data_IF_962032065560
#
_entry.id   IF_962032065560
#
_cell.length_a   1.000
_cell.length_b   1.000
_cell.length_c   1.000
_cell.angle_alpha   90.00
_cell.angle_beta   90.00
_cell.angle_gamma   90.00
#
_symmetry.space_group_name_H-M   'P 1'
#
loop_
_entity.id
_entity.type
_entity.pdbx_description
1 polymer ?
#
# COMPACT_ATOMS: atom_id res chain seq x y z
N UNK A 1 -25.24 -1.50 10.14
CA UNK A 1 -25.77 -2.72 9.71
C UNK A 1 -25.90 -3.17 8.52
N UNK A 2 -25.30 -3.06 7.47
CA UNK A 2 -25.95 -3.39 5.86
C UNK A 2 -24.63 -4.55 5.84
N UNK A 3 -25.39 -5.34 4.65
CA UNK A 3 -25.10 -5.88 3.71
C UNK A 3 -23.64 -7.20 3.72
N UNK A 4 -23.34 -7.65 4.76
CA UNK A 4 -22.27 -8.67 4.41
C UNK A 4 -23.67 -9.83 4.05
N UNK A 5 -23.72 -10.38 2.85
CA UNK A 5 -23.97 -11.81 2.65
C UNK A 5 -23.79 -12.58 3.88
N UNK A 6 -24.83 -13.49 3.27
CA UNK A 6 -24.91 -14.59 4.54
C UNK A 6 -23.37 -15.80 4.11
N UNK A 7 -22.67 -15.56 4.91
CA UNK A 7 -21.30 -16.33 4.67
C UNK A 7 -22.10 -17.69 4.72
N UNK A 8 -21.35 -18.69 3.99
CA UNK A 8 -21.32 -20.07 3.69
C UNK A 8 -21.51 -21.05 4.87
N UNK A 9 -22.46 -21.73 5.58
CA UNK A 9 -22.11 -22.59 6.47
C UNK A 9 -20.48 -22.91 7.08
N UNK A 10 -20.51 -23.09 8.17
CA UNK A 10 -19.04 -23.39 8.76
C UNK A 10 -17.89 -22.61 8.37
N UNK A 11 -17.96 -21.19 8.14
CA UNK A 11 -17.18 -20.03 7.83
C UNK A 11 -16.97 -19.13 8.46
N UNK A 12 -15.25 -19.07 8.68
CA UNK A 12 -14.60 -18.23 9.72
C UNK A 12 -13.60 -17.33 9.12
N UNK A 13 -13.27 -16.22 9.88
CA UNK A 13 -12.89 -14.95 9.34
C UNK A 13 -11.42 -15.21 10.26
N UNK A 14 -10.35 -15.01 9.34
CA UNK A 14 -8.51 -15.15 9.71
C UNK A 14 -7.81 -13.38 9.27
N UNK A 15 -8.14 -12.89 10.50
CA UNK A 15 -7.29 -11.41 9.88
C UNK A 15 -5.69 -12.01 10.62
N UNK A 16 -5.00 -11.75 9.08
CA UNK A 16 -3.27 -11.95 8.77
C UNK A 16 -3.06 -10.41 8.93
N UNK A 17 -2.25 -10.53 10.50
CA UNK A 17 -1.37 -9.25 10.50
C UNK A 17 0.09 -9.86 10.04
N UNK A 18 0.90 -8.68 9.86
CA UNK A 18 2.24 -8.78 9.75
C UNK A 18 3.01 -9.16 10.45
N UNK A 19 2.55 -8.46 11.51
CA UNK A 19 3.43 -8.80 13.19
C UNK A 19 4.41 -7.29 13.04
N UNK A 20 4.53 -7.16 14.47
CA UNK A 20 5.81 -6.11 14.80
C UNK A 20 6.48 -6.50 16.35
N UNK A 21 7.44 -6.08 16.17
CA UNK A 21 8.21 -6.19 17.51
C UNK A 21 8.22 -5.33 18.60
N UNK A 22 6.95 -4.31 18.74
CA UNK A 22 6.46 -3.28 19.30
C UNK A 22 5.23 -3.72 19.63
N UNK A 23 5.19 -4.16 21.02
CA UNK A 23 3.99 -4.45 21.39
C UNK A 23 2.37 -3.79 21.76
N UNK A 24 2.44 -2.30 21.56
CA UNK A 24 1.56 -1.16 21.03
C UNK A 24 1.31 -1.76 19.61
N UNK A 25 1.67 -1.99 18.95
CA UNK A 25 1.59 -1.90 17.77
C UNK A 25 1.01 -3.48 17.56
N UNK A 26 1.23 -4.50 18.22
CA UNK A 26 0.80 -5.79 18.41
C UNK A 26 -0.82 -5.64 18.95
N UNK A 27 -1.23 -4.42 20.30
CA UNK A 27 -2.24 -4.61 20.67
C UNK A 27 -3.06 -3.69 19.80
N UNK A 28 -2.73 -2.64 19.31
CA UNK A 28 -3.57 -1.90 18.33
C UNK A 28 -4.40 -3.04 16.73
N UNK A 29 -3.75 -3.54 16.36
CA UNK A 29 -3.87 -4.87 15.93
C UNK A 29 -5.28 -5.91 16.43
N UNK A 30 -4.89 -6.39 17.70
CA UNK A 30 -5.80 -6.96 18.34
C UNK A 30 -6.93 -6.18 18.79
N UNK A 31 -7.10 -5.06 19.13
CA UNK A 31 -8.25 -3.89 18.74
C UNK A 31 -9.03 -3.37 17.59
N UNK A 32 -8.30 -3.95 16.44
CA UNK A 32 -8.60 -3.85 14.90
C UNK A 32 -9.42 -5.37 14.90
N UNK A 33 -9.19 -5.97 15.64
CA UNK A 33 -9.37 -7.92 15.32
C UNK A 33 -10.69 -7.79 16.11
N UNK A 34 -10.77 -7.32 17.50
CA UNK A 34 -11.89 -7.37 18.46
C UNK A 34 -13.05 -6.40 17.52
N UNK A 35 -12.82 -5.58 17.09
CA UNK A 35 -13.70 -4.22 16.34
C UNK A 35 -14.23 -4.93 15.33
N UNK A 36 -13.76 -6.11 14.48
CA UNK A 36 -14.00 -6.78 13.21
C UNK A 36 -14.92 -8.20 13.85
N UNK A 37 -14.85 -8.54 14.92
CA UNK A 37 -15.56 -9.60 15.45
C UNK A 37 -16.84 -9.04 16.17
N UNK A 38 -17.11 -7.40 16.43
CA UNK A 38 -18.04 -6.61 17.11
C UNK A 38 -19.12 -6.68 16.08
N UNK A 39 -18.61 -6.74 14.22
CA UNK A 39 -19.30 -6.33 13.42
C UNK A 39 -19.70 -7.92 12.62
N UNK A 40 -19.26 -8.73 13.22
CA UNK A 40 -19.47 -10.20 12.53
C UNK A 40 -20.21 -11.19 13.90
N UNK A 41 -21.10 -10.14 14.42
CA UNK A 41 -22.17 -11.70 15.42
C UNK A 41 -22.06 -12.66 14.76
N UNK A 42 -21.86 -14.08 15.45
CA UNK A 42 -21.82 -15.43 15.27
C UNK A 42 -20.83 -16.09 14.44
N UNK A 43 -20.20 -15.03 13.85
CA UNK A 43 -18.94 -15.64 12.80
C UNK A 43 -17.75 -15.85 13.73
N UNK A 44 -17.11 -17.14 13.69
CA UNK A 44 -15.86 -17.20 14.48
C UNK A 44 -14.89 -16.09 13.65
N UNK A 45 -14.36 -15.16 14.51
CA UNK A 45 -13.25 -14.66 14.14
C UNK A 45 -12.22 -14.40 14.61
N UNK A 46 -10.63 -14.83 14.06
CA UNK A 46 -9.81 -15.05 14.85
C UNK A 46 -8.46 -14.03 14.11
N UNK A 47 -7.31 -13.88 14.81
CA UNK A 47 -6.22 -12.89 13.99
C UNK A 47 -4.80 -13.85 14.28
N UNK A 48 -3.97 -13.28 13.70
CA UNK A 48 -2.51 -14.23 13.76
C UNK A 48 -1.50 -13.52 13.08
N UNK A 49 -0.50 -13.35 13.11
CA UNK A 49 0.84 -12.72 12.95
C UNK A 49 1.59 -13.47 11.92
N UNK A 50 2.21 -13.06 10.89
CA UNK A 50 3.11 -13.88 9.70
C UNK A 50 4.07 -13.82 11.04
N UNK A 51 4.63 -12.58 11.71
CA UNK A 51 6.27 -12.37 12.08
C UNK A 51 6.25 -11.74 13.35
N UNK A 52 7.24 -12.34 14.34
CA UNK A 52 7.29 -11.73 15.58
C UNK A 52 6.79 -11.15 16.61
N UNK A 53 5.28 -11.56 16.31
CA UNK A 53 4.38 -11.64 17.12
C UNK A 53 3.99 -12.49 17.49
N UNK A 54 3.25 -12.91 18.85
CA UNK A 54 1.94 -13.92 18.87
C UNK A 54 0.59 -13.69 19.27
N UNK A 55 -0.55 -14.21 18.49
CA UNK A 55 -0.64 -15.52 18.12
C UNK A 55 0.11 -15.34 16.44
N UNK A 56 0.90 -16.50 16.41
CA UNK A 56 1.10 -16.44 14.85
C UNK A 56 -0.14 -16.96 14.47
N UNK A 57 0.14 -16.82 12.65
CA UNK A 57 -1.28 -17.29 11.82
C UNK A 57 -1.75 -18.93 11.69
N UNK A 58 -0.48 -19.58 12.21
CA UNK A 58 -1.01 -20.74 12.44
C UNK A 58 -2.05 -21.74 13.71
N UNK A 59 -1.75 -20.60 14.85
CA UNK A 59 -2.63 -21.12 16.15
C UNK A 59 -4.04 -20.27 15.66
N UNK A 60 -4.21 -19.02 14.68
CA UNK A 60 -5.45 -18.93 14.44
C UNK A 60 -6.04 -20.04 14.15
N UNK A 61 -5.63 -19.96 12.76
CA UNK A 61 -6.27 -21.28 12.32
C UNK A 61 -6.72 -22.11 13.06
N UNK A 62 -5.70 -22.94 13.83
CA UNK A 62 -6.36 -23.78 14.76
C UNK A 62 -7.46 -23.60 15.62
N UNK A 63 -7.46 -22.47 16.03
CA UNK A 63 -8.83 -22.07 16.84
C UNK A 63 -9.98 -21.99 15.76
N UNK A 64 -9.92 -21.29 14.82
CA UNK A 64 -11.13 -21.47 13.61
C UNK A 64 -11.32 -23.09 13.43
N UNK A 65 -10.47 -23.91 13.47
CA UNK A 65 -10.73 -25.11 13.41
C UNK A 65 -11.47 -26.00 14.74
N UNK A 66 -10.72 -25.76 15.57
CA UNK A 66 -11.47 -26.10 17.06
C UNK A 66 -13.15 -25.35 17.24
N UNK A 67 -13.29 -24.51 16.34
CA UNK A 67 -14.92 -24.25 16.79
C UNK A 67 -15.61 -24.70 15.38
N UNK A 68 -14.92 -26.00 14.64
CA UNK A 68 -15.77 -26.24 13.51
C UNK A 68 -15.79 -25.46 12.51
N UNK A 69 -15.21 -24.68 11.87
CA UNK A 69 -14.52 -23.81 10.50
C UNK A 69 -14.20 -24.52 9.57
N UNK A 70 -14.57 -25.08 8.56
CA UNK A 70 -14.34 -25.87 7.58
C UNK A 70 -13.83 -24.98 6.12
N UNK A 71 -14.66 -23.71 6.30
CA UNK A 71 -14.35 -22.69 5.34
C UNK A 71 -13.77 -21.25 6.28
N UNK A 72 -12.10 -21.23 5.74
CA UNK A 72 -11.92 -20.04 6.18
C UNK A 72 -11.51 -18.73 5.02
N UNK A 73 -11.70 -17.27 5.61
CA UNK A 73 -11.78 -16.28 4.87
C UNK A 73 -10.14 -15.48 5.46
N UNK A 74 -9.30 -15.51 4.66
CA UNK A 74 -8.21 -15.47 5.41
C UNK A 74 -7.83 -13.66 4.51
N UNK A 75 -8.06 -12.63 5.40
CA UNK A 75 -7.65 -11.36 5.15
C UNK A 75 -6.69 -10.56 5.49
N UNK A 76 -5.66 -10.09 4.54
CA UNK A 76 -4.89 -9.36 4.96
C UNK A 76 -4.53 -8.00 5.07
N UNK A 77 -4.31 -8.37 6.63
CA UNK A 77 -4.46 -6.34 7.36
C UNK A 77 -3.24 -5.61 6.84
N UNK A 78 -3.05 -5.56 5.63
CA UNK A 78 -1.93 -4.71 4.85
C UNK A 78 -2.61 -3.68 4.18
N UNK A 79 -1.95 -2.61 4.03
CA UNK A 79 -2.31 -1.37 2.98
C UNK A 79 -2.08 -1.24 2.05
N UNK A 80 -0.95 -2.06 1.53
CA UNK A 80 -0.99 -2.69 -0.10
C UNK A 80 0.10 -3.76 -0.08
N UNK A 81 -0.41 -4.09 -1.16
CA UNK A 81 0.72 -6.24 -1.68
C UNK A 81 1.67 -5.66 -2.00
N UNK A 82 2.65 -6.28 -1.39
CA UNK A 82 3.96 -6.44 -1.84
C UNK A 82 4.45 -7.91 -1.61
N UNK A 83 5.85 -8.31 -1.19
CA UNK A 83 6.37 -9.28 -0.78
C UNK A 83 5.28 -10.32 0.41
N UNK A 84 4.87 -9.67 1.53
CA UNK A 84 4.15 -10.17 2.22
C UNK A 84 2.67 -10.97 1.99
N UNK A 85 2.10 -9.67 1.43
CA UNK A 85 0.63 -10.17 0.66
C UNK A 85 0.90 -11.15 -0.61
N UNK A 86 1.80 -10.90 -1.16
CA UNK A 86 2.10 -11.67 -2.75
C UNK A 86 2.42 -13.02 -2.48
N UNK A 87 3.10 -13.38 -1.53
CA UNK A 87 4.16 -14.59 -1.46
C UNK A 87 4.25 -15.28 0.16
N UNK A 88 4.15 -14.30 0.95
CA UNK A 88 4.78 -14.65 2.54
C UNK A 88 3.39 -15.35 3.12
N UNK A 89 2.45 -14.88 3.40
CA UNK A 89 0.78 -15.29 3.79
C UNK A 89 0.83 -16.02 2.66
N UNK A 90 0.16 -16.19 1.40
CA UNK A 90 -0.43 -17.16 0.88
C UNK A 90 0.57 -18.72 0.89
N UNK A 91 1.42 -18.56 1.26
CA UNK A 91 2.87 -19.61 1.19
C UNK A 91 2.05 -20.54 2.21
N UNK A 92 2.55 -19.46 3.49
CA UNK A 92 2.17 -20.41 4.92
C UNK A 92 0.47 -21.09 5.15
N UNK A 93 -0.53 -20.08 4.15
CA UNK A 93 -1.83 -20.13 4.29
C UNK A 93 -2.14 -21.56 3.63
N UNK A 94 -1.72 -21.73 2.29
CA UNK A 94 -1.81 -23.03 1.80
C UNK A 94 -0.85 -23.88 2.26
N UNK A 95 -0.10 -23.63 3.17
CA UNK A 95 1.01 -25.17 3.77
C UNK A 95 -0.41 -25.61 4.68
N UNK A 96 -0.56 -24.73 5.45
CA UNK A 96 -1.66 -25.33 6.37
C UNK A 96 -2.93 -25.95 5.71
N UNK A 97 -3.26 -24.99 4.49
CA UNK A 97 -4.63 -26.09 4.02
C UNK A 97 -4.30 -27.53 3.46
N UNK A 98 -2.90 -27.42 2.60
CA UNK A 98 -2.77 -28.70 2.40
C UNK A 98 -2.24 -29.82 3.54
N UNK A 99 -1.62 -29.85 5.07
CA UNK A 99 -1.99 -30.07 6.43
C UNK A 99 -3.01 -30.68 6.35
N UNK A 100 -4.18 -30.18 6.02
CA UNK A 100 -5.43 -30.21 6.72
C UNK A 100 -6.73 -29.99 6.01
N UNK A 101 -6.78 -31.77 5.55
CA UNK A 101 -8.10 -31.94 4.49
C UNK A 101 -9.21 -31.95 5.02
N UNK A 102 -10.24 -31.19 3.95
CA UNK A 102 -11.39 -30.53 4.50
C UNK A 102 -11.23 -28.99 5.49
N UNK A 103 -10.22 -28.60 5.20
CA UNK A 103 -10.28 -26.99 5.16
C UNK A 103 -10.23 -26.23 3.47
N UNK A 104 -11.01 -25.62 3.95
CA UNK A 104 -10.44 -24.64 2.45
C UNK A 104 -10.28 -23.17 3.32
N UNK A 105 -9.33 -22.60 2.37
CA UNK A 105 -8.88 -21.59 2.87
C UNK A 105 -9.17 -20.28 1.30
N UNK A 106 -9.76 -19.30 1.76
CA UNK A 106 -9.60 -18.13 0.33
C UNK A 106 -9.20 -17.34 1.03
N UNK A 107 -8.15 -16.61 0.23
CA UNK A 107 -7.26 -15.68 0.41
C UNK A 107 -7.61 -14.22 -0.59
N UNK A 108 -8.02 -13.30 0.75
CA UNK A 108 -8.42 -12.03 0.08
C UNK A 108 -7.62 -10.67 0.09
N UNK A 109 -7.67 -9.87 -0.83
CA UNK A 109 -7.24 -8.52 -1.42
C UNK A 109 -6.69 -7.78 -0.09
N UNK A 110 -5.51 -7.12 -0.53
CA UNK A 110 -5.35 -5.94 0.67
C UNK A 110 -6.14 -4.81 0.81
N UNK A 111 -6.37 -4.08 1.63
CA UNK A 111 -7.07 -3.05 1.57
C UNK A 111 -7.04 -1.93 0.77
N UNK A 112 -5.22 -1.78 -0.38
CA UNK A 112 -5.50 -0.83 -1.31
C UNK A 112 -5.97 0.15 -1.09
N UNK A 113 -6.08 0.46 -2.46
CA UNK A 113 -6.69 2.27 -2.64
C UNK A 113 -8.09 1.97 -2.62
N UNK A 114 -8.64 2.64 -1.53
CA UNK A 114 -10.00 2.47 -1.54
C UNK A 114 -10.61 3.67 -1.01
N UNK A 115 -11.93 4.46 -1.21
CA UNK A 115 -12.59 5.59 -0.89
C UNK A 115 -12.95 5.74 0.29
N UNK A 116 -13.26 4.43 1.23
CA UNK A 116 -12.81 4.57 2.60
C UNK A 116 -11.35 4.64 3.28
N UNK A 117 -10.73 4.27 3.08
CA UNK A 117 -9.38 4.60 2.92
C UNK A 117 -8.69 5.97 2.93
N UNK A 118 -9.51 6.51 2.18
CA UNK A 118 -9.31 8.22 1.57
C UNK A 118 -9.70 9.44 2.18
N UNK A 119 -11.31 8.41 2.91
CA UNK A 119 -12.16 9.11 3.74
C UNK A 119 -11.57 9.24 5.22
N UNK A 120 -11.14 7.68 5.63
CA UNK A 120 -10.32 8.05 6.75
C UNK A 120 -8.93 8.81 7.02
N UNK A 121 -8.13 8.91 6.20
CA UNK A 121 -7.14 9.83 5.68
C UNK A 121 -7.19 10.98 5.69
N UNK A 122 -8.00 11.80 5.07
CA UNK A 122 -8.74 13.04 4.97
C UNK A 122 -8.96 13.32 6.42
N UNK A 123 -9.81 12.53 7.35
CA UNK A 123 -10.11 12.44 8.60
C UNK A 123 -9.01 13.45 9.06
N UNK A 124 -7.79 11.92 9.10
CA UNK A 124 -7.11 12.49 10.36
C UNK A 124 -6.14 13.55 9.86
N UNK A 125 -5.83 13.82 8.74
CA UNK A 125 -5.15 14.69 7.81
C UNK A 125 -5.71 15.92 8.41
N UNK A 126 -7.15 16.23 8.65
CA UNK A 126 -7.79 17.15 9.02
C UNK A 126 -7.53 17.46 10.69
N UNK A 127 -7.60 16.28 11.27
CA UNK A 127 -7.39 16.20 13.00
C UNK A 127 -5.91 17.17 12.93
N UNK A 128 -4.76 16.54 12.39
CA UNK A 128 -3.29 17.08 12.37
C UNK A 128 -3.54 18.69 12.18
N UNK A 129 -4.30 19.17 10.73
CA UNK A 129 -4.42 20.75 10.75
C UNK A 129 -5.05 21.07 11.92
N UNK A 130 -5.96 21.08 12.73
CA UNK A 130 -6.89 21.51 13.63
C UNK A 130 -5.76 21.60 15.09
N UNK A 131 -4.73 20.73 14.95
CA UNK A 131 -3.81 21.04 16.19
C UNK A 131 -2.97 22.51 15.95
N UNK A 132 -2.77 23.30 15.08
CA UNK A 132 -2.40 24.75 14.83
C UNK A 132 -3.71 25.53 15.22
N UNK A 133 -3.31 26.81 15.82
CA UNK A 133 -3.91 28.20 16.16
C UNK A 133 -3.66 28.86 14.55
N UNK A 134 -2.79 28.70 14.04
CA UNK A 134 -2.41 29.15 12.97
C UNK A 134 -3.27 29.63 11.81
N UNK A 135 -3.93 29.97 10.92
CA UNK A 135 -5.22 30.26 9.73
C UNK A 135 -3.84 30.60 8.93
N UNK A 136 -3.36 28.70 8.21
CA UNK A 136 -2.86 29.22 6.87
C UNK A 136 -3.93 28.18 5.95
N UNK A 137 -3.79 28.97 4.68
CA UNK A 137 -4.67 28.14 3.28
C UNK A 137 -4.12 26.87 3.09
N UNK A 138 -4.94 26.18 2.80
CA UNK A 138 -4.65 24.44 2.03
C UNK A 138 -3.61 24.92 0.99
N UNK A 139 -3.90 26.16 -0.10
CA UNK A 139 -3.25 26.53 -1.09
C UNK A 139 -1.52 27.05 -0.43
N UNK A 140 -1.65 27.69 0.66
CA UNK A 140 -0.45 27.78 1.02
C UNK A 140 0.89 26.44 1.88
N UNK A 141 -0.33 25.13 1.61
CA UNK A 141 0.16 24.10 2.62
C UNK A 141 0.74 22.80 1.65
N UNK A 142 1.77 22.30 1.93
CA UNK A 142 1.85 20.99 1.50
C UNK A 142 1.71 20.07 2.41
N UNK A 143 1.29 18.42 1.27
CA UNK A 143 0.50 17.34 1.84
C UNK A 143 2.40 16.55 2.17
N UNK A 144 2.58 15.97 3.04
CA UNK A 144 3.63 15.08 3.13
C UNK A 144 2.79 13.70 3.14
N UNK A 145 2.95 12.71 2.37
CA UNK A 145 2.76 11.64 2.53
C UNK A 145 3.56 10.00 2.93
N UNK A 146 3.63 10.03 4.20
CA UNK A 146 4.80 8.90 4.26
C UNK A 146 4.25 7.65 4.42
N UNK A 147 4.61 6.47 3.59
CA UNK A 147 4.16 5.13 3.39
C UNK A 147 5.57 4.51 3.82
N UNK A 148 5.34 3.35 4.19
CA UNK A 148 6.43 2.63 4.61
C UNK A 148 7.68 2.40 3.74
N UNK A 149 6.82 1.97 2.31
CA UNK A 149 8.22 1.99 1.34
C UNK A 149 8.29 0.44 0.99
N UNK A 150 8.22 -0.26 -0.32
CA UNK A 150 8.16 -1.72 -0.56
C UNK A 150 9.39 -1.74 -1.81
N UNK A 151 10.03 -2.74 -1.92
CA UNK A 151 10.74 -3.24 -3.61
C UNK A 151 10.10 -3.55 -4.57
N UNK A 152 8.71 -3.48 -4.50
CA UNK A 152 7.17 -3.70 -5.00
C UNK A 152 6.86 -2.46 -5.57
N UNK A 153 7.34 -2.17 -6.66
CA UNK A 153 6.80 -0.56 -7.09
C UNK A 153 5.51 -0.39 -7.70
N UNK A 154 4.44 -1.42 -7.65
CA UNK A 154 3.12 -1.51 -7.20
C UNK A 154 2.53 -1.07 -6.24
N UNK A 155 3.33 -1.21 -5.11
CA UNK A 155 2.56 -1.16 -3.69
C UNK A 155 2.97 0.59 -3.61
N UNK A 156 4.51 1.04 -4.20
CA UNK A 156 4.87 2.40 -3.97
C UNK A 156 3.73 3.28 -4.65
N UNK A 157 3.62 2.68 -6.01
CA UNK A 157 2.50 3.60 -7.43
C UNK A 157 1.28 3.91 -6.14
N UNK A 158 0.89 3.06 -5.35
CA UNK A 158 -0.46 2.92 -4.76
C UNK A 158 -0.40 4.06 -3.49
N UNK A 159 0.75 4.32 -2.96
CA UNK A 159 1.10 5.58 -1.93
C UNK A 159 0.70 6.89 -2.85
N UNK A 160 1.84 7.04 -4.49
CA UNK A 160 1.83 7.80 -4.78
C UNK A 160 0.29 8.23 -5.46
N UNK A 161 -0.38 7.31 -5.22
CA UNK A 161 -1.89 7.55 -6.14
C UNK A 161 -3.09 8.12 -4.61
N UNK A 162 -2.71 7.27 -3.58
CA UNK A 162 -3.25 7.82 -2.46
C UNK A 162 -2.71 9.34 -1.92
N UNK A 163 -1.68 10.22 -2.13
CA UNK A 163 -1.03 11.44 -2.18
C UNK A 163 -1.78 11.99 -2.54
N UNK A 164 -1.89 11.77 -4.20
CA UNK A 164 -2.60 12.58 -5.58
C UNK A 164 -4.23 12.65 -5.21
N UNK A 165 -4.72 11.82 -4.48
CA UNK A 165 -6.48 11.53 -4.12
C UNK A 165 -6.10 12.70 -3.32
N UNK A 166 -5.84 12.46 -2.38
CA UNK A 166 -5.96 13.41 -1.44
C UNK A 166 -5.48 15.03 -1.16
N UNK A 167 -4.60 15.17 -1.91
CA UNK A 167 -3.99 16.43 -2.19
C UNK A 167 -4.70 16.84 -2.94
N UNK A 168 -5.16 16.74 -4.18
CA UNK A 168 -6.50 17.49 -5.01
C UNK A 168 -7.86 17.14 -4.69
N UNK A 169 -7.97 16.05 -4.18
CA UNK A 169 -9.47 15.90 -2.85
C UNK A 169 -9.65 17.05 -1.90
N UNK A 170 -8.75 17.46 -1.38
CA UNK A 170 -8.87 18.26 0.12
C UNK A 170 -8.53 19.86 -0.10
N UNK A 171 -7.86 19.72 -1.51
CA UNK A 171 -7.08 21.14 -1.89
C UNK A 171 -5.93 22.56 -1.24
N UNK A 172 -4.55 20.83 -0.90
CA UNK A 172 -3.53 21.21 -0.77
C UNK A 172 -2.73 21.97 -1.76
N UNK A 173 -2.15 23.45 -2.13
CA UNK A 173 -1.15 23.64 -2.37
C UNK A 173 -0.14 22.57 -3.35
N UNK A 174 0.09 21.55 -2.86
CA UNK A 174 0.98 21.04 -3.19
C UNK A 174 0.93 19.01 -2.23
N UNK A 175 1.35 18.42 -2.88
CA UNK A 175 1.93 17.17 -2.29
C UNK A 175 2.71 16.01 -3.17
N UNK A 176 3.73 15.72 -1.70
CA UNK A 176 4.80 15.09 -1.99
C UNK A 176 4.41 13.48 -1.26
N UNK A 177 5.07 12.50 -1.94
CA UNK A 177 5.55 11.20 -1.09
C UNK A 177 6.73 11.24 -0.24
N UNK A 178 6.82 10.21 0.79
CA UNK A 178 8.29 10.04 1.43
C UNK A 178 7.87 8.65 1.87
N UNK A 179 8.99 8.02 2.10
CA UNK A 179 9.21 6.21 2.10
C UNK A 179 9.73 6.39 4.35
N UNK A 180 9.24 5.90 5.12
CA UNK A 180 10.01 5.65 6.17
C UNK A 180 10.95 4.32 5.67
N UNK A 181 11.24 3.96 4.69
CA UNK A 181 12.27 2.85 4.32
C UNK A 181 12.27 2.56 3.23
N UNK A 182 12.98 1.40 2.67
CA UNK A 182 12.96 0.64 1.75
C UNK A 182 13.26 1.15 0.23
N UNK A 183 12.76 2.28 0.26
CA UNK A 183 12.53 2.67 -1.47
C UNK A 183 13.09 4.16 -0.72
N UNK A 184 13.24 5.10 -1.56
CA UNK A 184 13.53 6.70 -1.79
C UNK A 184 12.15 7.48 -2.75
N UNK A 185 12.25 8.79 -2.31
CA UNK A 185 12.91 9.78 -0.65
C UNK A 185 12.40 9.31 0.47
N UNK A 186 13.03 9.30 1.12
CA UNK A 186 13.13 8.98 2.47
C UNK A 186 12.26 9.92 3.25
N UNK A 187 11.84 9.97 4.55
CA UNK A 187 11.78 11.26 4.72
C UNK A 187 12.20 12.82 5.61
N UNK A 188 13.44 12.12 5.89
CA UNK A 188 14.46 13.66 6.23
C UNK A 188 14.59 14.48 4.97
N UNK A 189 15.10 13.68 3.79
CA UNK A 189 15.61 14.51 2.34
C UNK A 189 13.98 14.96 1.43
N UNK A 190 13.12 14.54 1.83
CA UNK A 190 11.46 14.96 1.46
C UNK A 190 11.62 16.08 2.33
N UNK A 191 11.38 15.86 3.44
CA UNK A 191 11.35 17.46 4.01
C UNK A 191 12.37 18.30 3.83
N UNK A 192 13.58 18.21 3.56
CA UNK A 192 14.26 19.02 2.94
C UNK A 192 14.02 19.60 1.13
N UNK A 193 13.53 18.61 0.85
CA UNK A 193 12.96 19.13 -0.33
C UNK A 193 11.94 19.99 -0.15
N UNK A 194 10.75 19.39 0.61
CA UNK A 194 9.68 20.29 0.42
C UNK A 194 9.88 21.72 1.40
N UNK A 195 10.69 21.54 2.10
CA UNK A 195 11.13 22.81 2.76
C UNK A 195 11.67 23.83 1.74
N UNK A 196 12.06 23.31 1.05
CA UNK A 196 12.39 24.48 -0.51
C UNK A 196 11.59 25.29 -1.54
N UNK A 197 10.23 24.44 -1.50
CA UNK A 197 9.58 24.98 -2.01
C UNK A 197 8.76 26.00 -1.90
N UNK A 198 8.63 26.56 -1.01
CA UNK A 198 8.09 27.77 -0.66
C UNK A 198 6.84 27.99 0.17
N UNK A 199 5.98 26.83 0.54
CA UNK A 199 4.92 26.60 1.15
C UNK A 199 4.96 26.59 2.79
N UNK A 200 4.03 27.48 2.97
CA UNK A 200 4.60 28.28 4.47
C UNK A 200 4.32 27.01 5.68
N UNK A 201 3.61 25.99 5.86
CA UNK A 201 3.20 24.78 6.18
C UNK A 201 3.46 23.99 5.24
N UNK A 202 3.90 22.37 6.19
CA UNK A 202 4.00 21.06 5.24
C UNK A 202 3.29 19.93 6.58
N UNK A 203 2.04 19.53 6.20
CA UNK A 203 1.41 18.32 6.84
C UNK A 203 2.13 16.98 6.94
N UNK A 204 2.51 16.38 7.64
CA UNK A 204 3.41 15.25 7.61
C UNK A 204 2.00 14.19 7.96
N UNK A 205 1.88 13.46 7.11
CA UNK A 205 0.72 12.45 7.46
C UNK A 205 1.41 10.88 7.15
N UNK A 206 1.51 10.40 7.86
CA UNK A 206 2.19 8.59 8.36
C UNK A 206 0.66 8.20 7.41
N UNK A 207 1.33 7.17 6.04
CA UNK A 207 -0.25 6.48 6.05
C UNK A 207 0.28 5.33 6.26
N UNK A 208 -0.45 4.75 7.59
CA UNK A 208 0.38 3.57 8.55
C UNK A 208 -1.01 3.23 9.13
N UNK A 209 -1.21 1.85 9.42
CA UNK A 209 -2.79 1.31 10.45
C UNK A 209 -2.31 1.43 11.87
N UNK A 210 -0.88 1.32 12.36
CA UNK A 210 -0.73 1.09 13.48
C UNK A 210 0.82 2.09 13.76
N UNK A 211 0.96 2.08 15.01
CA UNK A 211 1.89 2.96 15.87
C UNK A 211 3.17 2.20 15.81
N UNK A 212 4.55 3.04 16.36
CA UNK A 212 5.37 1.91 16.74
C UNK A 212 6.31 2.99 16.24
N UNK A 213 7.88 1.95 16.26
CA UNK A 213 9.57 2.82 16.04
C UNK A 213 9.16 3.31 14.46
N UNK A 214 8.28 3.18 13.25
CA UNK A 214 8.38 3.71 12.47
C UNK A 214 7.86 5.07 12.52
N UNK A 215 6.91 4.97 13.22
CA UNK A 215 5.54 5.94 13.08
C UNK A 215 6.67 7.49 14.13
N UNK A 216 7.26 6.80 15.09
CA UNK A 216 7.88 7.81 16.19
C UNK A 216 9.10 8.57 15.56
N UNK A 217 9.81 7.31 14.25
CA UNK A 217 11.28 8.03 13.40
C UNK A 217 10.38 8.82 12.50
N UNK A 218 9.10 8.90 11.91
CA UNK A 218 8.74 9.88 10.93
C UNK A 218 8.33 11.10 11.79
N UNK A 219 7.96 11.37 13.33
CA UNK A 219 7.65 12.30 13.95
C UNK A 219 8.92 12.90 14.46
N UNK A 220 9.90 12.45 14.64
CA UNK A 220 11.38 12.57 15.14
C UNK A 220 11.81 13.81 13.89
N UNK A 221 11.92 13.09 12.85
CA UNK A 221 12.35 13.75 11.53
C UNK A 221 11.83 15.27 11.28
N UNK A 222 10.22 15.18 11.42
CA UNK A 222 9.26 16.11 11.25
C UNK A 222 9.89 17.26 12.25
N UNK A 223 10.17 17.11 13.30
CA UNK A 223 10.43 17.52 14.61
C UNK A 223 11.95 18.48 14.16
N UNK A 224 12.59 17.27 13.81
CA UNK A 224 13.95 17.95 13.61
C UNK A 224 14.17 18.84 12.27
N UNK A 225 12.80 18.49 10.91
CA UNK A 225 13.01 19.29 9.69
C UNK A 225 12.17 20.82 10.70
N UNK A 226 11.52 20.86 11.56
CA UNK A 226 10.86 22.12 12.47
C UNK A 226 11.68 22.63 12.90
N UNK A 227 12.92 22.20 13.57
CA UNK A 227 13.56 23.07 14.14
C UNK A 227 14.39 23.81 13.21
N UNK A 228 15.00 22.69 12.27
CA UNK A 228 16.10 23.24 10.92
C UNK A 228 15.35 24.47 10.37
N UNK A 229 13.58 24.36 10.21
CA UNK A 229 13.47 25.25 9.03
C UNK A 229 12.14 26.14 10.06
N UNK A 230 12.67 27.49 11.00
CA UNK A 230 11.40 27.69 11.44
C UNK A 230 10.32 28.81 10.75
N UNK A 231 10.52 29.33 9.74
CA UNK A 231 10.45 29.85 9.30
C UNK A 231 8.94 29.22 8.23
N UNK A 232 8.88 27.63 8.48
CA UNK A 232 7.42 26.98 7.83
C UNK A 232 6.86 26.25 9.26
N UNK A 233 5.87 26.10 8.87
CA UNK A 233 4.76 25.19 9.77
C UNK A 233 5.07 23.66 9.59
N UNK A 234 5.27 23.00 10.80
CA UNK A 234 5.67 21.31 10.10
C UNK A 234 4.52 20.74 11.30
N UNK A 235 3.32 19.97 10.80
CA UNK A 235 1.79 19.73 11.56
C UNK A 235 2.38 18.22 11.20
N UNK A 236 2.05 17.18 12.75
CA UNK A 236 1.79 16.00 12.18
C UNK A 236 0.31 15.78 12.64
N UNK A 237 0.38 14.95 11.45
CA UNK A 237 -1.14 14.37 11.17
C UNK A 237 -0.88 12.95 11.64
N UNK A 238 -2.08 12.51 12.87
CA UNK A 238 -2.30 10.74 13.36
C UNK A 238 -2.21 10.17 12.02
N UNK A 239 -1.94 8.70 12.07
CA UNK A 239 -2.22 7.31 11.54
C UNK A 239 -3.57 7.16 11.52
N UNK A 240 -3.39 6.16 10.69
CA UNK A 240 -5.23 5.56 10.70
C UNK A 240 -5.58 4.91 11.43
N UNK A 241 -4.97 3.85 12.44
CA UNK A 241 -5.45 3.36 13.47
C UNK A 241 -6.96 2.72 13.25
N UNK A 242 -7.60 2.40 14.38
CA UNK A 242 -8.83 2.13 13.90
C UNK A 242 -9.55 2.48 14.04
N UNK A 243 -9.60 3.49 12.85
CA UNK A 243 -10.72 4.71 11.98
C UNK A 243 -11.99 3.84 11.75
N UNK A 244 -13.44 3.99 12.13
CA UNK A 244 -14.29 3.39 11.70
C UNK A 244 -14.07 2.65 10.07
N UNK A 245 -13.70 3.63 9.47
CA UNK A 245 -13.87 2.74 7.70
C UNK A 245 -12.83 2.27 7.41
N UNK A 246 -11.61 2.50 8.47
CA UNK A 246 -10.30 1.49 8.05
C UNK A 246 -11.03 -0.54 8.41
N UNK A 247 -12.08 -0.55 9.30
CA UNK A 247 -12.74 -1.68 9.81
C UNK A 247 -14.05 -1.77 8.68
N UNK A 248 -14.43 -1.01 7.93
CA UNK A 248 -15.63 -1.17 6.82
C UNK A 248 -14.89 -1.53 5.79
N UNK A 249 -13.84 -0.77 5.25
CA UNK A 249 -12.96 -1.44 4.22
C UNK A 249 -12.31 -2.93 4.30
N UNK A 250 -11.82 -3.62 5.57
CA UNK A 250 -12.11 -4.81 6.17
C UNK A 250 -13.05 -5.45 5.26
N UNK A 251 -14.48 -5.39 6.26
CA UNK A 251 -15.14 -5.71 5.69
C UNK A 251 -16.11 -5.85 4.09
N UNK A 252 -15.65 -4.96 3.46
CA UNK A 252 -15.52 -4.86 2.01
C UNK A 252 -15.03 -5.84 1.60
N UNK A 253 -13.19 -6.22 2.18
CA UNK A 253 -12.34 -7.46 1.65
C UNK A 253 -13.09 -8.77 1.84
N UNK A 254 -13.71 -8.54 2.72
CA UNK A 254 -14.53 -10.07 3.35
C UNK A 254 -15.55 -10.26 2.16
N UNK A 255 -16.54 -9.42 1.95
CA UNK A 255 -17.28 -9.19 0.42
C UNK A 255 -17.25 -9.65 -0.35
N UNK A 256 -15.77 -8.92 -0.64
CA UNK A 256 -15.45 -9.34 -1.83
C UNK A 256 -15.42 -10.95 -2.47
N UNK A 257 -14.64 -11.50 -1.59
CA UNK A 257 -14.24 -12.72 -1.36
C UNK A 257 -15.35 -13.77 -1.41
N UNK A 258 -16.65 -13.17 -1.22
CA UNK A 258 -18.08 -13.87 -1.61
C UNK A 258 -18.31 -13.84 -2.74
N UNK A 259 -18.81 -12.77 -3.17
CA UNK A 259 -19.26 -11.64 -4.96
C UNK A 259 -18.10 -12.55 -5.88
N UNK A 260 -16.78 -12.91 -5.61
CA UNK A 260 -16.21 -13.18 -6.57
C UNK A 260 -15.63 -11.85 -7.27
N UNK A 261 -15.25 -10.86 -6.57
CA UNK A 261 -14.85 -9.65 -6.45
C UNK A 261 -13.68 -9.68 -6.38
N UNK A 262 -12.95 -10.69 -5.42
CA UNK A 262 -11.76 -10.56 -5.06
C UNK A 262 -10.86 -10.78 -6.11
N UNK A 263 -10.62 -9.40 -6.76
CA UNK A 263 -9.62 -8.91 -7.84
C UNK A 263 -8.22 -8.53 -7.23
N UNK A 264 -7.53 -9.62 -6.98
CA UNK A 264 -6.00 -9.36 -6.81
C UNK A 264 -5.40 -8.90 -8.00
N UNK A 265 -4.06 -7.70 -7.28
CA UNK A 265 -3.59 -7.21 -8.52
C UNK A 265 -2.93 -8.25 -9.61
N UNK A 266 -3.14 -9.27 -9.59
CA UNK A 266 -2.33 -9.99 -10.55
C UNK A 266 -1.84 -9.92 -11.81
N UNK A 267 -2.88 -9.03 -12.23
CA UNK A 267 -2.29 -8.43 -13.92
C UNK A 267 -0.99 -7.78 -13.66
N UNK A 268 -0.46 -6.81 -12.65
CA UNK A 268 0.87 -6.11 -12.68
C UNK A 268 1.50 -6.45 -11.62
N UNK A 269 1.40 -8.59 -11.09
CA UNK A 269 2.05 -8.89 -10.64
C UNK A 269 3.65 -9.19 -11.09
N UNK A 270 4.40 -8.71 -10.37
CA UNK A 270 5.75 -9.16 -10.78
C UNK A 270 6.26 -10.48 -10.89
N UNK A 271 5.39 -11.42 -9.66
CA UNK A 271 5.56 -12.64 -9.83
C UNK A 271 5.06 -13.22 -11.14
N UNK A 272 3.73 -13.20 -11.95
CA UNK A 272 3.07 -13.38 -12.27
C UNK A 272 2.81 -13.15 -14.02
N UNK A 273 3.63 -11.67 -14.22
CA UNK A 273 3.66 -11.02 -15.62
C UNK A 273 5.03 -10.43 -15.72
N UNK A 274 5.29 -10.00 -16.83
CA UNK A 274 6.87 -9.46 -17.44
C UNK A 274 6.26 -7.82 -16.50
N UNK A 275 6.67 -7.58 -15.38
CA UNK A 275 7.12 -6.05 -15.26
C UNK A 275 8.59 -5.34 -15.75
N UNK A 276 8.60 -4.48 -16.52
CA UNK A 276 9.67 -3.97 -16.59
C UNK A 276 10.97 -4.32 -16.06
N UNK A 277 12.13 -4.15 -15.88
CA UNK A 277 13.65 -4.81 -14.90
C UNK A 277 12.75 -5.47 -13.49
N UNK A 278 12.12 -6.22 -13.69
CA UNK A 278 12.14 -7.65 -13.01
C UNK A 278 11.62 -8.79 -14.08
N UNK A 279 11.79 -8.93 -14.83
CA UNK A 279 12.08 -10.27 -15.46
C UNK A 279 12.44 -11.54 -15.14
N UNK A 280 13.35 -11.25 -14.43
CA UNK A 280 13.66 -12.90 -13.71
C UNK A 280 13.12 -12.97 -12.16
N UNK A 281 12.30 -12.60 -11.90
CA UNK A 281 11.07 -12.74 -10.75
C UNK A 281 9.78 -13.33 -11.41
N UNK A 282 9.43 -13.81 -13.12
CA UNK A 282 8.34 -14.02 -13.34
C UNK A 282 8.35 -16.30 -13.18
N UNK A 283 7.70 -16.27 -12.88
CA UNK A 283 6.58 -17.42 -12.41
C UNK A 283 8.23 -17.58 -11.18
N UNK A 284 8.59 -17.48 -10.04
CA UNK A 284 9.25 -17.77 -8.79
C UNK A 284 7.97 -18.41 -8.28
N UNK A 285 8.52 -19.55 -7.30
CA UNK A 285 8.04 -19.97 -6.57
C UNK A 285 7.69 -18.76 -5.26
N UNK A 286 6.32 -19.20 -4.87
CA UNK A 286 6.19 -18.73 -2.98
C UNK A 286 6.09 -19.47 -1.79
N UNK A 287 7.69 -18.57 -1.53
CA UNK A 287 8.01 -19.56 -0.34
C UNK A 287 8.20 -18.30 0.65
N UNK A 288 7.91 -18.40 1.91
CA UNK A 288 7.98 -17.63 2.94
C UNK A 288 9.40 -17.49 3.49
N UNK A 289 9.66 -16.53 3.36
CA UNK A 289 11.17 -16.08 3.89
C UNK A 289 11.31 -15.73 5.15
N UNK A 290 10.24 -15.56 5.77
CA UNK A 290 10.18 -15.24 7.32
C UNK A 290 9.88 -16.60 8.72
N UNK A 291 10.15 -17.73 8.10
CA UNK A 291 10.25 -18.76 9.00
C UNK A 291 11.17 -19.01 10.06
N UNK A 292 12.25 -17.97 10.03
CA UNK A 292 13.35 -18.09 11.20
C UNK A 292 13.02 -17.06 11.69
N UNK A 293 11.77 -16.23 12.13
CA UNK A 293 11.27 -15.60 12.47
C UNK A 293 9.67 -15.62 13.36
N UNK A 294 9.14 -16.49 12.96
CA UNK A 294 7.78 -16.60 13.33
C UNK A 294 8.01 -16.58 14.98
N UNK A 295 6.86 -15.90 15.86
CA UNK A 295 6.66 -16.12 17.02
C UNK A 295 7.97 -15.98 17.90
N UNK A 296 9.01 -15.09 17.66
CA UNK A 296 10.09 -14.80 18.62
C UNK A 296 9.87 -13.96 19.61
N UNK A 297 8.98 -12.94 19.65
CA UNK A 297 8.08 -11.92 20.56
C UNK A 297 8.67 -10.46 20.22
N UNK A 298 8.53 -9.45 20.68
CA UNK A 298 8.44 -8.33 20.87
C UNK A 298 9.50 -7.76 21.79
N UNK A 299 9.77 -6.73 21.61
CA UNK A 299 10.66 -5.33 23.18
C UNK A 299 9.85 -5.31 23.87
N UNK A 300 10.23 -4.85 24.89
CA UNK A 300 9.55 -4.75 26.56
C UNK A 300 8.94 -3.12 26.30
N UNK A 301 7.23 -3.13 26.88
CA UNK A 301 6.57 -2.26 26.08
C UNK A 301 7.33 -1.05 27.14
N UNK A 302 7.95 -1.08 28.33
CA UNK A 302 8.94 -0.18 28.58
C UNK A 302 10.23 -0.56 29.80
N UNK A 303 10.84 -0.86 28.17
CA UNK A 303 12.27 -0.81 28.48
C UNK A 303 13.30 0.45 28.85
N UNK A 304 14.19 0.08 29.88
CA UNK A 304 14.70 1.36 30.44
C UNK A 304 15.72 1.73 29.65
N UNK A 305 16.36 1.43 28.27
CA UNK A 305 16.55 2.23 27.41
C UNK A 305 16.17 3.85 27.09
N UNK A 306 14.94 3.97 27.31
CA UNK A 306 14.61 5.05 26.92
C UNK A 306 14.76 5.14 25.06
N UNK A 307 14.56 4.03 24.61
CA UNK A 307 14.74 4.08 22.77
C UNK A 307 13.51 3.30 22.49
N UNK A 308 13.34 3.17 21.22
CA UNK A 308 12.07 2.45 20.47
C UNK A 308 12.58 0.71 20.36
N UNK A 309 12.51 0.14 21.37
CA UNK A 309 12.95 -0.71 21.55
C UNK A 309 12.64 -1.74 20.63
N UNK A 310 12.93 -2.28 19.51
CA UNK A 310 12.55 -3.58 18.93
C UNK A 310 13.25 -5.09 19.15
N UNK A 311 13.70 -5.08 20.55
CA UNK A 311 14.52 -6.15 20.97
C UNK A 311 15.82 -6.64 20.36
N UNK A 312 16.37 -5.07 19.68
CA UNK A 312 17.78 -5.31 18.68
C UNK A 312 18.79 -4.26 19.63
N UNK A 313 18.66 -4.91 21.02
CA UNK A 313 19.53 -4.04 21.61
C UNK A 313 20.72 -3.60 21.06
N UNK A 314 21.17 -2.61 21.31
CA UNK A 314 22.67 -2.10 20.33
C UNK A 314 23.97 -2.29 21.03
N UNK A 315 23.41 -2.34 22.95
CA UNK A 315 24.07 -2.63 24.00
C UNK A 315 23.82 -4.05 24.81
N UNK A 316 24.95 -5.11 24.56
CA UNK A 316 24.41 -6.68 24.83
C UNK A 316 24.95 -6.09 26.75
N UNK A 317 25.97 -5.51 27.17
CA UNK A 317 25.91 -4.79 28.30
C UNK A 317 24.99 -3.95 29.50
N UNK A 318 24.14 -3.19 28.34
CA UNK A 318 23.32 -2.37 28.98
C UNK A 318 21.81 -3.45 29.62
N UNK A 319 21.67 -4.24 28.44
CA UNK A 319 20.66 -5.21 28.24
C UNK A 319 20.75 -6.78 29.59
N UNK A 320 22.12 -6.71 29.59
CA UNK A 320 22.56 -7.42 30.42
C UNK A 320 22.27 -6.99 32.20
N UNK A 321 22.49 -6.10 32.46
CA UNK A 321 22.87 -4.75 33.08
C UNK A 321 21.38 -4.69 34.22
N UNK A 322 20.44 -4.87 33.47
CA UNK A 322 19.48 -4.51 33.63
C UNK A 322 18.18 -5.79 33.42
N UNK A 323 18.35 -7.00 33.29
CA UNK A 323 18.42 -8.05 33.28
C UNK A 323 17.28 -8.44 32.34
N UNK A 324 17.56 -7.92 31.13
CA UNK A 324 16.70 -7.88 29.62
C UNK A 324 17.14 -8.78 28.84
N UNK A 325 16.29 -9.40 27.96
CA UNK A 325 17.38 -10.73 26.95
C UNK A 325 17.78 -9.87 25.95
N UNK A 326 18.25 -10.31 25.52
CA UNK A 326 19.45 -9.57 24.17
C UNK A 326 19.44 -10.66 23.36
N UNK A 327 19.09 -10.03 21.89
CA UNK A 327 18.97 -10.17 20.95
C UNK A 327 20.23 -9.66 19.49
N UNK A 328 20.90 -10.68 19.23
CA UNK A 328 22.20 -9.98 18.76
C UNK A 328 21.62 -9.70 17.24
N UNK A 329 21.96 -8.29 16.63
CA UNK A 329 21.40 -7.65 15.13
C UNK A 329 21.94 -8.66 14.06
N UNK A 330 20.74 -9.34 13.57
CA UNK A 330 20.93 -10.00 12.08
C UNK A 330 21.44 -9.05 11.06
N UNK A 331 22.42 -8.54 11.08
CA UNK A 331 22.92 -7.56 9.16
C UNK A 331 22.93 -8.41 8.32
N UNK A 332 22.34 -8.04 7.39
CA UNK A 332 22.12 -8.78 6.02
C UNK A 332 23.66 -8.19 5.43
N UNK A 333 24.25 -9.44 5.44
CA UNK A 333 26.05 -8.99 4.66
C UNK A 333 25.22 -9.82 3.39
N UNK A 334 24.73 -9.10 2.43
CA UNK A 334 25.26 -9.28 0.85
C UNK A 334 26.82 -9.16 0.26
N UNK A 335 27.50 -10.25 1.16
CA UNK A 335 28.87 -10.68 0.22
C UNK A 335 28.18 -11.77 -1.18
N UNK A 336 28.13 -10.47 -2.28
CA UNK A 336 28.10 -11.51 -3.50
C UNK A 336 29.96 -11.19 -3.88
N UNK A 337 30.51 -12.19 -4.29
CA UNK A 337 31.76 -12.39 -5.15
C UNK A 337 31.02 -12.15 -6.62
N UNK A 338 31.69 -11.57 -7.35
CA UNK A 338 31.13 -11.23 -8.69
C UNK A 338 32.38 -12.09 -8.73
N UNK A 339 32.40 -13.16 -9.17
CA UNK A 339 33.41 -13.69 -10.19
C UNK A 339 32.59 -13.61 -11.74
N UNK A 340 33.65 -12.77 -12.13
CA UNK A 340 33.70 -11.90 -13.73
C UNK A 340 34.37 -13.25 -14.67
N UNK A 341 33.84 -14.59 -14.92
CA UNK A 341 34.15 -15.00 -16.24
C UNK A 341 33.94 -14.62 -17.32
N UNK A 342 34.64 -14.42 -18.60
CA UNK A 342 34.17 -13.52 -19.98
C UNK A 342 33.70 -15.31 -20.52
N UNK A 343 32.50 -15.71 -20.59
CA UNK A 343 31.91 -16.75 -21.69
C UNK A 343 31.50 -15.76 -23.37
N UNK A 344 32.56 -16.26 -24.37
CA UNK A 344 31.94 -15.44 -25.80
C UNK A 344 30.89 -16.37 -26.09
N UNK A 345 30.09 -15.32 -26.44
CA UNK A 345 28.75 -15.57 -27.33
C UNK A 345 28.91 -15.69 -28.78
N UNK A 346 29.20 -16.94 -29.15
CA UNK A 346 29.17 -17.48 -30.18
C UNK A 346 27.74 -17.66 -30.96
N UNK A 347 27.02 -16.73 -31.79
CA UNK A 347 25.43 -16.61 -32.51
C UNK A 347 25.91 -17.85 -33.43
N UNK A 348 24.61 -18.63 -33.06
CA UNK A 348 24.39 -20.32 -34.16
C UNK A 348 22.78 -19.94 -34.17
N UNK A 349 22.06 -19.69 -35.00
CA UNK A 349 20.64 -19.62 -34.99
C UNK A 349 20.45 -21.02 -35.83
N UNK A 350 18.91 -21.76 -35.35
CA UNK A 350 19.21 -22.85 -36.47
C UNK A 350 16.78 -22.79 -36.56
N UNK A 351 16.80 -22.81 -37.87
CA UNK A 351 15.29 -22.27 -38.64
C UNK A 351 14.51 -23.13 -37.83
N UNK A 352 13.41 -23.10 -37.35
CA UNK A 352 12.21 -23.71 -37.26
C UNK A 352 11.44 -23.56 -38.58
N UNK A 353 11.09 -25.16 -39.44
CA UNK A 353 10.48 -25.26 -40.72
C UNK A 353 8.92 -25.34 -40.31
N UNK A 354 8.19 -24.74 -41.16
CA UNK A 354 6.73 -24.29 -41.19
C UNK A 354 6.00 -25.90 -41.33
N UNK A 355 4.98 -25.54 -41.40
CA UNK A 355 3.58 -26.37 -42.16
C UNK A 355 2.29 -25.91 -41.35
N UNK A 356 1.38 -25.62 -42.39
CA UNK A 356 -0.11 -25.45 -42.25
C UNK A 356 -0.65 -26.44 -42.81
N UNK A 357 -1.95 -26.88 -42.81
CA UNK A 357 -2.56 -26.48 -43.58
C UNK A 357 -3.67 -25.71 -43.21
N UNK A 358 -4.51 -24.96 -43.89
CA UNK A 358 -5.78 -24.29 -44.47
C UNK A 358 -7.43 -24.83 -43.61
N UNK A 359 -8.18 -23.72 -43.25
CA UNK A 359 -9.78 -23.49 -44.42
C UNK A 359 -10.26 -22.68 -43.70
N UNK A 360 -10.45 -21.01 -44.66
CA UNK A 360 -11.15 -20.86 -45.84
C UNK A 360 -12.23 -20.35 -45.39
N UNK A 361 -12.86 -19.22 -45.57
CA UNK A 361 -13.87 -19.07 -46.13
C UNK A 361 -14.44 -17.14 -46.34
N UNK A 362 -15.04 -16.83 -47.53
CA UNK A 362 -14.77 -15.64 -48.50
C UNK A 362 -15.30 -14.34 -48.21
N UNK A 363 -14.64 -13.49 -48.37
CA UNK A 363 -15.24 -12.19 -49.11
C UNK A 363 -16.52 -11.64 -49.15
N UNK A 364 -17.04 -10.44 -49.01
CA UNK A 364 -17.10 -9.68 -50.17
C UNK A 364 -17.23 -7.76 -49.64
N UNK A 365 -16.60 -7.10 -50.66
CA UNK A 365 -16.93 -6.02 -50.63
C UNK A 365 -18.06 -5.25 -52.11
N UNK A 366 -18.61 -4.62 -51.44
CA UNK A 366 -19.27 -3.65 -52.60
C UNK A 366 -19.09 -1.98 -52.48
N UNK A 367 -19.01 -1.02 -53.73
CA UNK A 367 -18.62 -0.39 -53.79
C UNK A 367 -20.29 0.58 -53.93
N UNK A 368 -20.26 1.98 -53.85
CA UNK A 368 -21.29 3.01 -54.37
C UNK A 368 -21.62 4.20 -53.95
N UNK A 369 -20.85 5.07 -54.56
CA UNK A 369 -21.61 6.32 -54.82
C UNK A 369 -21.56 7.73 -54.00
N UNK A 370 -21.11 8.50 -54.39
CA UNK A 370 -21.19 9.54 -54.10
C UNK A 370 -22.67 10.68 -53.89
N UNK A 371 -23.27 11.48 -53.22
CA UNK A 371 -23.80 12.87 -53.72
C UNK A 371 -23.89 13.79 -52.44
N UNK A 372 -24.02 15.05 -52.38
CA UNK A 372 -23.92 16.03 -51.32
C UNK A 372 -25.08 16.72 -51.55
N UNK A 373 -25.47 17.15 -50.09
CA UNK A 373 -26.41 17.88 -49.71
C UNK A 373 -26.57 18.42 -48.44
N UNK A 374 -26.53 19.79 -47.80
CA UNK A 374 -27.02 20.24 -47.00
C UNK A 374 -26.81 19.98 -45.48
N UNK A 375 -25.79 20.37 -44.69
CA UNK A 375 -25.72 20.76 -42.97
C UNK A 375 -26.48 21.49 -43.15
N UNK A 376 -27.55 21.10 -41.94
CA UNK A 376 -28.35 21.37 -40.88
C UNK A 376 -27.66 21.36 -39.68
N UNK A 377 -27.22 22.29 -38.72
CA UNK A 377 -26.60 22.00 -37.85
C UNK A 377 -27.89 22.30 -36.77
N UNK A 378 -28.19 21.00 -36.25
CA UNK A 378 -28.63 20.71 -34.71
C UNK A 378 -27.90 21.66 -33.54
N UNK A 379 -27.97 22.91 -32.81
CA UNK A 379 -27.28 23.06 -31.66
C UNK A 379 -28.22 22.08 -30.62
N UNK A 380 -27.93 21.65 -29.88
CA UNK A 380 -28.58 20.77 -28.22
C UNK A 380 -27.87 21.33 -27.35
N UNK A 381 -28.26 22.63 -26.50
CA UNK A 381 -27.74 23.11 -25.71
C UNK A 381 -27.55 22.00 -24.52
N UNK A 382 -26.45 21.13 -24.33
CA UNK A 382 -26.23 20.24 -23.48
C UNK A 382 -25.45 21.23 -22.05
N UNK A 383 -26.50 21.36 -20.89
CA UNK A 383 -26.03 22.09 -19.83
C UNK A 383 -24.77 21.65 -19.06
N UNK A 384 -24.39 20.45 -19.20
CA UNK A 384 -23.10 20.11 -18.48
C UNK A 384 -22.86 20.86 -17.00
N UNK A 385 -23.90 20.58 -16.25
CA UNK A 385 -23.34 20.84 -14.51
C UNK A 385 -22.42 20.00 -14.14
N UNK A 386 -20.94 20.83 -14.23
CA UNK A 386 -20.17 19.88 -13.78
C UNK A 386 -19.87 20.05 -12.02
N UNK A 387 -20.02 19.30 -11.11
CA UNK A 387 -19.99 19.26 -9.57
C UNK A 387 -18.73 20.15 -9.94
N UNK A 388 -18.08 21.38 -9.12
CA UNK A 388 -17.17 22.81 -8.76
C UNK A 388 -16.26 21.47 -8.73
N UNK A 389 -14.69 21.09 -9.37
CA UNK A 389 -13.83 20.31 -9.04
C UNK A 389 -12.48 21.25 -7.93
N UNK A 390 -12.09 20.85 -6.53
CA UNK A 390 -11.77 21.82 -5.81
C UNK A 390 -10.82 22.57 -6.18
N UNK A 391 -9.90 22.20 -7.35
CA UNK A 391 -8.80 22.89 -7.85
C UNK A 391 -9.28 24.26 -8.64
N UNK A 392 -10.77 24.16 -8.78
CA UNK A 392 -10.40 24.83 -10.54
C UNK A 392 -10.98 26.40 -9.93
N UNK A 393 -10.95 26.59 -8.48
CA UNK A 393 -10.73 28.21 -8.02
C UNK A 393 -9.07 28.32 -7.63
N UNK A 394 -8.24 27.49 -7.46
CA UNK A 394 -7.27 27.50 -6.88
C UNK A 394 -6.15 28.46 -7.65
N UNK A 395 -5.57 29.24 -6.87
CA UNK A 395 -4.35 29.65 -7.24
C UNK A 395 -3.58 29.30 -8.50
N UNK A 396 -3.28 28.27 -8.39
CA UNK A 396 -2.42 27.42 -9.46
C UNK A 396 -3.28 26.03 -10.19
N UNK A 397 -4.61 26.35 -10.29
CA UNK A 397 -5.57 25.59 -10.43
C UNK A 397 -5.15 25.21 -12.37
N UNK A 398 -6.11 24.37 -12.46
CA UNK A 398 -5.97 23.60 -14.73
C UNK A 398 -6.33 24.68 -15.10
N UNK A 399 -5.12 25.50 -15.30
CA UNK A 399 -5.52 26.35 -16.84
C UNK A 399 -4.70 25.84 -17.64
N UNK A 400 -4.89 25.55 -18.94
CA UNK A 400 -4.66 24.54 -19.75
C UNK A 400 -3.62 25.98 -20.51
N UNK A 401 -1.84 25.17 -20.02
CA UNK A 401 -0.73 25.87 -20.46
C UNK A 401 -0.79 26.86 -21.35
N UNK A 402 -0.52 28.11 -21.13
CA UNK A 402 -0.85 29.42 -21.68
C UNK A 402 0.37 29.13 -23.45
N UNK A 403 -0.13 29.37 -24.07
CA UNK A 403 1.00 29.77 -25.16
C UNK A 403 2.21 30.72 -24.48
N UNK A 404 3.49 30.07 -24.95
CA UNK A 404 5.06 30.44 -24.56
C UNK A 404 5.15 31.66 -25.97
N UNK A 405 4.84 33.28 -25.35
CA UNK A 405 4.63 34.15 -26.52
C UNK A 405 5.91 34.12 -27.34
N UNK A 406 6.06 34.68 -28.50
CA UNK A 406 7.20 34.95 -29.44
C UNK A 406 7.62 33.04 -29.38
N UNK A 407 7.10 31.94 -29.40
CA UNK A 407 7.44 30.75 -29.82
C UNK A 407 6.58 29.92 -31.06
N UNK A 408 7.21 30.21 -32.60
CA UNK A 408 7.08 29.61 -33.68
C UNK A 408 5.98 28.42 -33.11
N UNK A 409 5.28 28.50 -34.38
CA UNK A 409 4.64 26.75 -33.68
C UNK A 409 5.69 25.61 -34.37
N UNK A 410 5.14 24.70 -34.47
CA UNK A 410 6.92 23.87 -34.21
C UNK A 410 7.15 23.18 -35.87
N UNK A 411 5.66 23.10 -37.00
CA UNK A 411 6.33 23.35 -38.07
C UNK A 411 6.83 24.85 -38.84
N UNK A 412 6.92 26.23 -38.27
CA UNK A 412 7.51 27.34 -38.63
C UNK A 412 8.79 27.14 -37.45
N UNK A 413 9.05 26.43 -37.05
CA UNK A 413 10.61 25.92 -36.36
C UNK A 413 11.85 25.44 -37.10
N UNK A 414 11.35 24.79 -38.27
CA UNK A 414 11.54 23.27 -39.18
C UNK A 414 11.68 24.34 -40.52
N UNK A 415 11.77 25.83 -40.70
CA UNK A 415 11.89 26.06 -42.07
C UNK A 415 12.90 27.15 -41.66
#
# INVERSE_FOLDING_TARGET
MSDLPLLPPDTGVMLCGHGSRNQLAVGEFAVLAEALKQRLPGIPVEYGYLEFANPVIHHGLDRLRAQGVSHVLAVPGMLFAAGHAKNDIPAVLRTYEAAHPGLRITYGRELGVDLKMLRAAGDRIREGLAQSPRQIPLAETLLLVVGRGASDPDANSNVAKVMRMLWEGLGFGWGEVAYSGVTFPLVAPALDHAARLGYRRIVVFPYFLFTGVLVNRIYDAAEAAQAKYPGIEILNAPYLDDHPLVIDTVLDRIREMLVGQNLMNCAMCKYREQVLGFEAEVGLRQESHHHHVEGIGGGLENCPCGGDCDSSCRDQAFCEKHGLPWTPLHTHGHGHSHAHEPQGHALLARPVQAASPSSGFDQRADEGAATAAGAKEHAHPHDHHHHPYPHAKHPHGPVTLPRIPGKLARAEREK
#
